data_IF_457262739899
#
_entry.id   IF_457262739899
#
_cell.length_a   1.000
_cell.length_b   1.000
_cell.length_c   1.000
_cell.angle_alpha   90.00
_cell.angle_beta   90.00
_cell.angle_gamma   90.00
#
_symmetry.space_group_name_H-M   'P 1'
#
loop_
_entity.id
_entity.type
_entity.pdbx_description
1 polymer ?
#
# COMPACT_ATOMS: atom_id res chain seq x y z
N UNK A 1 28.42 13.45 -14.35
CA UNK A 1 27.97 14.65 -14.38
C UNK A 1 26.64 15.27 -15.12
N UNK A 2 25.73 15.43 -14.04
CA UNK A 2 24.73 15.84 -15.29
C UNK A 2 24.44 17.30 -15.32
N UNK A 3 23.96 17.91 -16.70
CA UNK A 3 23.94 19.49 -16.53
C UNK A 3 22.15 19.41 -16.86
N UNK A 4 21.88 20.32 -16.22
CA UNK A 4 20.04 20.88 -16.64
C UNK A 4 20.42 22.08 -17.87
N UNK A 5 19.59 21.29 -18.97
CA UNK A 5 19.47 22.55 -19.61
C UNK A 5 18.12 22.94 -20.36
N UNK A 6 17.42 24.03 -19.92
CA UNK A 6 15.53 24.47 -20.22
C UNK A 6 15.65 24.45 -21.55
N UNK A 7 14.91 24.22 -21.89
CA UNK A 7 14.33 24.25 -23.61
C UNK A 7 13.21 24.46 -23.43
N UNK A 8 12.30 25.97 -23.19
CA UNK A 8 10.89 26.20 -23.09
C UNK A 8 10.14 25.40 -21.85
N UNK A 9 9.14 24.79 -22.09
CA UNK A 9 8.48 24.29 -21.45
C UNK A 9 8.68 22.68 -21.10
N UNK A 10 9.70 22.10 -21.83
CA UNK A 10 10.33 20.94 -21.59
C UNK A 10 11.37 20.83 -20.78
N UNK A 11 11.48 20.02 -19.88
CA UNK A 11 12.39 19.60 -18.63
C UNK A 11 13.44 18.11 -19.54
N UNK A 12 14.44 18.72 -19.70
CA UNK A 12 15.36 17.48 -20.48
C UNK A 12 16.10 16.81 -19.45
N UNK A 13 16.09 15.40 -19.08
CA UNK A 13 17.22 15.28 -17.53
C UNK A 13 17.82 13.85 -18.73
N UNK A 14 19.31 14.01 -18.28
CA UNK A 14 20.17 13.24 -19.08
C UNK A 14 20.93 12.74 -18.16
N UNK A 15 20.75 11.58 -17.55
CA UNK A 15 21.58 10.39 -16.51
C UNK A 15 22.39 9.13 -17.81
N UNK A 16 23.19 9.77 -17.77
CA UNK A 16 24.36 9.02 -18.61
C UNK A 16 23.80 9.22 -19.94
N UNK A 17 24.03 7.96 -20.66
CA UNK A 17 24.05 7.73 -22.02
C UNK A 17 22.15 7.46 -23.05
N UNK A 18 21.00 7.69 -21.71
CA UNK A 18 20.10 7.93 -22.02
C UNK A 18 19.23 8.89 -21.95
N UNK A 19 18.53 9.01 -22.56
CA UNK A 19 17.58 10.83 -22.88
C UNK A 19 16.02 10.37 -22.56
N UNK A 20 15.53 10.63 -21.38
CA UNK A 20 14.54 10.81 -20.81
C UNK A 20 13.67 12.02 -21.22
N UNK A 21 12.52 12.19 -22.05
CA UNK A 21 12.13 12.99 -22.20
C UNK A 21 10.50 13.32 -21.58
N UNK A 22 9.95 13.93 -20.43
CA UNK A 22 8.88 14.14 -19.96
C UNK A 22 8.46 15.87 -20.34
N UNK A 23 7.02 15.51 -20.91
CA UNK A 23 5.90 16.31 -21.48
C UNK A 23 4.86 16.71 -21.02
N UNK A 24 4.87 16.80 -19.42
CA UNK A 24 4.31 16.93 -18.26
C UNK A 24 3.72 18.71 -18.15
N UNK A 25 2.62 19.35 -18.65
CA UNK A 25 2.62 20.67 -18.17
C UNK A 25 2.50 20.83 -16.22
N UNK A 26 2.91 21.77 -15.79
CA UNK A 26 3.36 22.50 -15.00
C UNK A 26 1.90 22.43 -13.87
N UNK A 27 0.41 22.55 -14.84
CA UNK A 27 -1.01 22.17 -14.00
C UNK A 27 -1.12 21.34 -13.97
N UNK A 28 0.07 20.49 -14.29
CA UNK A 28 -0.28 18.77 -14.06
C UNK A 28 0.39 18.23 -12.54
N UNK A 29 1.34 19.25 -12.24
CA UNK A 29 2.05 18.57 -10.78
C UNK A 29 1.24 18.71 -9.79
N UNK A 30 1.51 17.49 -9.11
CA UNK A 30 1.02 17.03 -7.86
C UNK A 30 1.68 17.18 -6.48
N UNK A 31 1.25 17.90 -5.95
CA UNK A 31 2.55 17.98 -4.84
C UNK A 31 2.69 17.61 -3.89
N UNK A 32 3.80 16.37 -3.41
CA UNK A 32 3.92 15.53 -2.79
C UNK A 32 4.03 15.82 -0.96
N UNK A 33 3.45 15.50 -0.35
CA UNK A 33 4.19 15.64 1.29
C UNK A 33 3.52 14.50 2.22
N UNK A 34 4.49 13.36 2.01
CA UNK A 34 3.68 12.56 3.28
C UNK A 34 4.88 11.53 3.79
N UNK A 35 4.27 10.77 5.08
CA UNK A 35 5.38 10.01 5.68
C UNK A 35 4.99 8.87 5.45
N UNK A 36 5.93 7.87 5.37
CA UNK A 36 5.68 6.64 4.68
C UNK A 36 7.32 5.75 5.39
N UNK A 37 7.23 4.61 4.80
CA UNK A 37 8.59 3.78 5.10
C UNK A 37 9.63 3.41 3.58
N UNK A 38 10.64 3.32 3.40
CA UNK A 38 11.17 3.03 2.11
C UNK A 38 11.37 1.05 2.60
N UNK A 39 11.00 0.53 1.24
CA UNK A 39 10.35 -0.50 1.01
C UNK A 39 11.37 -1.72 0.27
N UNK A 40 11.29 -2.68 0.63
CA UNK A 40 12.84 -3.42 0.06
C UNK A 40 12.54 -3.56 -1.52
N UNK A 41 13.04 -3.37 -2.44
CA UNK A 41 13.25 -3.78 -4.16
C UNK A 41 13.57 -5.59 -4.20
N UNK A 42 12.55 -6.03 -4.42
CA UNK A 42 13.46 -7.50 -4.67
C UNK A 42 14.61 -7.94 -5.85
N UNK A 43 14.68 -6.73 -7.00
CA UNK A 43 16.32 -5.98 -7.59
C UNK A 43 17.38 -5.38 -6.77
N UNK A 44 16.78 -4.71 -5.71
CA UNK A 44 17.64 -4.32 -4.62
C UNK A 44 18.37 -2.52 -5.55
N UNK A 45 17.62 -2.48 -6.61
CA UNK A 45 17.98 -1.26 -7.61
C UNK A 45 17.34 0.17 -6.97
N UNK A 46 16.01 0.12 -6.71
CA UNK A 46 15.15 0.98 -6.89
C UNK A 46 14.67 1.26 -4.91
N UNK A 47 14.45 2.85 -5.42
CA UNK A 47 14.20 2.95 -3.62
C UNK A 47 12.62 3.74 -4.12
N UNK A 48 12.13 2.66 -3.45
CA UNK A 48 10.40 2.68 -2.98
C UNK A 48 10.17 2.84 -1.57
N UNK A 49 9.14 4.12 -1.89
CA UNK A 49 8.55 4.54 -0.83
C UNK A 49 7.31 4.20 -0.62
N UNK A 50 6.61 3.65 0.56
CA UNK A 50 5.09 3.34 0.70
C UNK A 50 4.81 4.57 1.30
N UNK A 51 4.13 5.67 1.31
CA UNK A 51 3.28 6.49 2.43
C UNK A 51 2.41 5.68 3.00
N UNK A 52 2.05 6.64 4.14
CA UNK A 52 1.00 5.68 5.16
C UNK A 52 -0.21 6.62 4.53
N UNK A 53 -0.46 7.61 3.93
CA UNK A 53 -1.47 8.42 3.53
C UNK A 53 -1.97 7.98 2.60
N UNK A 54 -1.22 7.38 1.29
CA UNK A 54 -1.46 6.90 0.04
C UNK A 54 -1.21 5.44 -0.11
N UNK A 55 -2.42 4.43 -0.65
CA UNK A 55 -2.05 3.39 -1.35
C UNK A 55 -0.98 3.40 -2.23
N UNK A 56 -0.14 2.09 -2.46
CA UNK A 56 0.73 2.19 -2.88
C UNK A 56 2.49 2.09 -2.78
N UNK A 57 2.99 2.18 -3.37
CA UNK A 57 4.53 2.49 -3.54
C UNK A 57 5.23 3.58 -5.10
N UNK A 58 5.90 4.36 -4.15
CA UNK A 58 6.33 5.03 -5.46
C UNK A 58 7.51 5.52 -5.80
N UNK A 59 8.05 5.55 -6.67
CA UNK A 59 9.74 5.81 -7.06
C UNK A 59 10.28 7.02 -6.69
N UNK A 60 11.37 7.23 -5.45
CA UNK A 60 12.09 8.31 -5.08
C UNK A 60 12.63 8.88 -5.56
N UNK A 61 12.95 9.92 -6.58
CA UNK A 61 14.34 10.57 -6.79
C UNK A 61 14.55 11.43 -6.02
N UNK A 62 15.95 10.61 -5.09
CA UNK A 62 16.64 11.09 -4.08
C UNK A 62 17.80 11.68 -4.44
N UNK A 63 18.20 12.02 -6.11
CA UNK A 63 19.00 12.56 -6.78
C UNK A 63 20.44 11.96 -6.37
N UNK A 64 21.43 12.62 -5.48
CA UNK A 64 22.86 12.01 -5.09
C UNK A 64 22.30 11.75 -3.40
N UNK A 65 21.73 11.78 -3.27
CA UNK A 65 21.78 11.09 -1.71
C UNK A 65 21.20 9.61 -1.59
N UNK A 66 22.16 9.16 -0.51
CA UNK A 66 22.10 7.75 -0.46
C UNK A 66 20.91 7.06 -0.46
N UNK A 67 20.47 5.97 -0.72
CA UNK A 67 19.23 5.51 -0.67
C UNK A 67 19.29 5.00 0.53
N UNK A 68 18.04 4.90 1.49
CA UNK A 68 17.79 4.54 3.06
C UNK A 68 17.89 2.78 3.04
N UNK A 69 18.03 2.05 3.85
CA UNK A 69 17.81 0.78 4.28
C UNK A 69 16.24 0.76 4.03
N UNK A 70 15.57 -0.55 3.61
CA UNK A 70 14.46 -1.41 3.98
C UNK A 70 13.98 -0.67 5.01
N UNK A 71 12.63 -0.44 5.40
CA UNK A 71 12.48 -0.52 7.01
C UNK A 71 12.69 1.37 7.36
N UNK A 72 13.60 2.12 6.56
CA UNK A 72 13.98 3.66 7.17
C UNK A 72 12.27 4.20 6.48
N UNK A 73 11.89 5.20 7.96
CA UNK A 73 10.99 5.53 8.02
C UNK A 73 11.09 7.48 7.88
N UNK A 74 10.68 7.63 6.52
CA UNK A 74 10.79 9.52 6.46
C UNK A 74 9.51 9.59 6.15
N UNK A 75 9.56 12.04 5.89
CA UNK A 75 8.70 12.08 5.34
C UNK A 75 9.76 12.94 4.22
N UNK A 76 8.81 12.40 2.95
CA UNK A 76 8.97 12.58 1.50
C UNK A 76 8.54 14.19 1.20
N UNK A 77 8.98 14.81 0.80
CA UNK A 77 8.35 15.88 0.15
C UNK A 77 9.17 16.63 -1.29
N UNK A 78 8.01 16.20 -2.46
CA UNK A 78 8.56 16.60 -3.59
C UNK A 78 7.24 17.04 -4.88
N UNK A 79 7.68 16.35 -5.91
CA UNK A 79 6.43 16.53 -7.12
C UNK A 79 5.98 14.92 -7.37
N UNK A 80 4.97 14.69 -7.20
CA UNK A 80 4.37 13.15 -8.40
C UNK A 80 4.24 13.65 -8.99
N UNK A 81 4.47 13.11 -10.28
CA UNK A 81 4.13 12.89 -11.83
C UNK A 81 4.08 10.82 -12.02
N UNK A 82 3.07 11.15 -13.00
CA UNK A 82 3.12 9.77 -13.76
C UNK A 82 4.65 9.40 -14.33
N UNK A 83 4.78 8.27 -14.26
CA UNK A 83 6.36 8.01 -14.86
C UNK A 83 6.31 6.71 -14.79
N UNK A 84 7.21 6.26 -15.80
CA UNK A 84 7.76 4.44 -16.21
C UNK A 84 9.09 4.49 -16.26
N UNK A 85 9.52 4.08 -14.99
CA UNK A 85 10.78 3.77 -15.38
C UNK A 85 11.26 2.47 -14.98
N UNK A 86 12.74 1.88 -15.14
CA UNK A 86 13.21 0.32 -15.38
C UNK A 86 12.61 -0.41 -13.95
N UNK A 87 12.06 0.76 -12.97
CA UNK A 87 11.84 -0.01 -11.67
C UNK A 87 10.16 0.61 -11.55
N UNK A 88 9.47 -0.78 -11.79
CA UNK A 88 8.05 -0.83 -11.60
C UNK A 88 7.53 -0.02 -10.65
N UNK A 89 6.71 0.95 -10.36
CA UNK A 89 5.80 1.79 -10.31
C UNK A 89 5.33 2.80 -10.85
N UNK A 90 4.30 3.45 -11.48
CA UNK A 90 3.46 4.35 -12.38
C UNK A 90 3.67 5.43 -11.99
N UNK A 91 3.97 5.57 -10.69
CA UNK A 91 4.18 7.18 -10.54
C UNK A 91 5.57 7.25 -9.95
N UNK A 92 6.02 8.56 -9.92
CA UNK A 92 7.42 8.98 -9.39
C UNK A 92 7.32 9.86 -8.76
N UNK A 93 8.43 10.49 -7.48
CA UNK A 93 8.35 11.57 -6.73
C UNK A 93 9.59 11.96 -6.96
N UNK A 94 9.58 13.38 -7.49
CA UNK A 94 10.96 13.72 -8.60
C UNK A 94 11.11 15.14 -7.48
N UNK A 95 12.60 15.44 -7.26
CA UNK A 95 13.06 16.68 -6.21
C UNK A 95 13.04 16.70 -5.03
N UNK A 96 12.79 15.00 -4.46
CA UNK A 96 12.25 14.79 -3.47
C UNK A 96 13.20 15.15 -2.76
N UNK A 97 12.98 15.89 -1.02
CA UNK A 97 13.76 16.14 0.09
C UNK A 97 12.99 15.13 1.39
N UNK A 98 14.31 14.22 1.97
CA UNK A 98 14.05 13.42 2.93
C UNK A 98 14.19 14.17 4.29
N UNK A 99 13.26 14.46 4.88
CA UNK A 99 13.11 14.62 6.23
C UNK A 99 13.19 13.41 7.37
N UNK A 100 14.16 13.12 7.88
CA UNK A 100 13.84 11.66 8.68
C UNK A 100 12.84 11.97 10.04
N UNK A 101 12.25 13.47 10.06
CA UNK A 101 11.27 13.53 11.25
C UNK A 101 9.86 13.34 10.46
N UNK A 102 9.87 11.93 10.99
CA UNK A 102 8.22 11.90 10.74
C UNK A 102 7.16 12.25 12.00
N UNK A 103 7.36 13.50 12.14
CA UNK A 103 6.75 14.55 12.77
C UNK A 103 5.62 14.92 13.08
N UNK A 104 4.58 14.18 11.85
CA UNK A 104 2.90 14.16 12.18
C UNK A 104 2.49 13.74 12.97
N UNK A 105 0.89 13.69 13.65
CA UNK A 105 0.92 12.56 14.37
C UNK A 105 1.02 10.45 14.06
N UNK A 106 1.13 10.18 14.99
CA UNK A 106 1.39 8.63 14.32
C UNK A 106 0.45 8.68 13.50
N UNK A 107 0.89 7.69 12.37
CA UNK A 107 -0.17 7.12 11.49
C UNK A 107 -1.18 6.45 11.84
N UNK A 108 -2.49 6.54 12.04
CA UNK A 108 -3.73 5.90 12.66
C UNK A 108 -3.10 4.34 13.15
N UNK A 109 -3.57 3.86 14.19
CA UNK A 109 -2.94 2.63 14.58
C UNK A 109 -2.99 1.51 13.23
N UNK A 110 -2.30 0.68 12.77
CA UNK A 110 -2.92 -0.31 11.33
C UNK A 110 -4.21 -1.20 12.25
N UNK A 111 -5.46 -0.87 11.55
CA UNK A 111 -6.86 -1.77 11.89
C UNK A 111 -6.37 -2.66 12.14
N UNK A 112 -6.24 -3.11 13.66
CA UNK A 112 -6.45 -4.38 13.89
C UNK A 112 -7.60 -5.29 13.22
N UNK A 113 -7.49 -6.37 13.20
CA UNK A 113 -8.56 -7.55 12.81
C UNK A 113 -8.83 -8.88 12.97
N UNK A 114 -9.86 -9.28 13.13
CA UNK A 114 -9.60 -11.11 13.15
C UNK A 114 -9.64 -11.55 11.92
N UNK A 115 -8.99 -12.40 11.19
CA UNK A 115 -9.21 -12.75 9.78
C UNK A 115 -10.03 -13.73 9.93
N UNK A 116 -11.48 -13.76 9.03
CA UNK A 116 -12.53 -14.55 8.38
C UNK A 116 -13.49 -14.27 9.61
N UNK A 117 -13.49 -12.71 10.36
CA UNK A 117 -14.65 -12.04 11.30
C UNK A 117 -15.02 -10.85 9.80
N UNK A 118 -15.63 -11.80 9.17
CA UNK A 118 -16.61 -10.91 8.01
C UNK A 118 -17.29 -9.72 8.55
N UNK A 119 -18.04 -10.70 9.51
CA UNK A 119 -19.21 -9.57 10.03
C UNK A 119 -19.36 -8.61 11.36
N UNK A 120 -17.73 -8.49 11.62
CA UNK A 120 -17.00 -7.86 12.79
C UNK A 120 -17.83 -8.20 14.02
N UNK A 121 -18.00 -9.36 14.41
CA UNK A 121 -18.52 -9.69 15.64
C UNK A 121 -17.95 -10.77 16.81
N UNK A 122 -16.62 -10.59 16.28
CA UNK A 122 -15.22 -10.32 17.07
C UNK A 122 -15.08 -12.39 17.30
N UNK A 123 -15.98 -13.25 16.39
CA UNK A 123 -16.33 -14.81 16.39
C UNK A 123 -16.01 -15.36 14.80
N UNK A 124 -14.62 -15.89 14.44
CA UNK A 124 -15.11 -16.39 13.42
C UNK A 124 -15.86 -17.87 13.41
N UNK A 125 -17.35 -17.57 12.65
CA UNK A 125 -18.09 -18.91 12.25
C UNK A 125 -19.41 -18.50 11.19
N UNK A 126 -19.64 -19.38 10.91
CA UNK A 126 -20.98 -19.84 9.49
C UNK A 126 -21.66 -18.24 9.28
N UNK A 127 -22.08 -17.53 10.18
CA UNK A 127 -22.16 -16.22 9.96
C UNK A 127 -21.59 -15.17 9.20
N UNK A 128 -20.26 -15.37 9.17
CA UNK A 128 -19.60 -14.48 8.59
C UNK A 128 -19.36 -14.92 7.40
N UNK A 129 -19.54 -16.36 6.52
CA UNK A 129 -19.78 -17.07 5.28
C UNK A 129 -20.66 -16.53 4.58
N UNK A 130 -22.01 -16.41 5.39
CA UNK A 130 -23.08 -16.00 5.31
C UNK A 130 -23.47 -14.32 5.03
N UNK A 131 -22.44 -13.33 5.80
CA UNK A 131 -22.33 -12.14 5.29
C UNK A 131 -21.69 -11.68 4.57
N UNK A 132 -20.60 -12.44 3.91
CA UNK A 132 -19.39 -12.35 2.97
C UNK A 132 -20.17 -12.38 1.84
N UNK A 133 -20.71 -13.94 1.81
CA UNK A 133 -21.67 -13.90 0.32
C UNK A 133 -22.90 -12.84 0.14
N UNK A 134 -23.45 -12.64 1.05
CA UNK A 134 -24.38 -11.59 1.37
C UNK A 134 -24.04 -10.21 0.67
N UNK A 135 -22.84 -9.68 0.98
CA UNK A 135 -21.96 -8.71 0.45
C UNK A 135 -21.98 -8.83 -1.26
N UNK A 136 -21.27 -9.58 -1.39
CA UNK A 136 -20.56 -10.31 -2.61
C UNK A 136 -22.09 -10.37 -3.86
N UNK A 137 -22.43 -11.04 -3.32
CA UNK A 137 -23.85 -11.76 -4.21
C UNK A 137 -25.34 -10.69 -4.12
N UNK A 138 -25.32 -10.37 -2.98
CA UNK A 138 -26.67 -9.60 -2.56
C UNK A 138 -26.56 -7.94 -2.29
N UNK A 139 -27.12 -7.17 -2.50
CA UNK A 139 -27.15 -5.88 -2.02
C UNK A 139 -27.14 -5.83 -0.65
N UNK A 140 -26.69 -6.64 0.13
CA UNK A 140 -26.08 -6.63 1.20
C UNK A 140 -24.84 -5.34 1.45
N UNK A 141 -24.83 -4.97 3.27
CA UNK A 141 -23.87 -4.27 3.64
C UNK A 141 -22.52 -4.50 2.79
N UNK A 142 -21.77 -3.26 2.67
CA UNK A 142 -20.13 -3.71 2.26
C UNK A 142 -19.73 -3.96 3.97
N UNK A 143 -18.51 -5.38 4.16
CA UNK A 143 -17.75 -5.47 5.31
C UNK A 143 -17.01 -4.31 6.04
N UNK A 144 -17.48 -4.56 7.31
CA UNK A 144 -17.13 -3.18 8.00
C UNK A 144 -15.21 -3.19 7.78
N UNK A 145 -14.49 -4.13 7.53
CA UNK A 145 -13.51 -4.75 7.21
C UNK A 145 -13.45 -5.72 5.80
N UNK A 146 -12.44 -5.35 4.93
CA UNK A 146 -12.13 -5.98 3.77
C UNK A 146 -11.34 -7.23 3.89
N UNK A 147 -10.18 -6.16 4.69
CA UNK A 147 -9.11 -7.37 5.02
C UNK A 147 -9.63 -8.79 6.35
N UNK A 148 -10.22 -8.87 6.95
CA UNK A 148 -10.97 -9.45 7.48
C UNK A 148 -11.88 -10.40 6.69
N UNK A 149 -12.22 -9.78 5.37
CA UNK A 149 -13.07 -10.89 4.56
C UNK A 149 -12.24 -11.67 3.85
N UNK A 150 -11.38 -11.49 3.34
CA UNK A 150 -10.26 -11.79 2.40
C UNK A 150 -9.36 -12.87 3.66
N UNK A 151 -9.90 -14.17 3.46
CA UNK A 151 -8.98 -14.95 4.45
C UNK A 151 -8.12 -15.54 4.04
N UNK A 152 -7.75 -15.74 2.77
CA UNK A 152 -6.48 -16.46 1.91
C UNK A 152 -5.70 -15.29 1.81
N UNK A 153 -5.52 -13.70 1.91
CA UNK A 153 -4.78 -13.12 2.04
C UNK A 153 -4.24 -12.17 0.70
N UNK A 154 -4.82 -13.00 -0.53
CA UNK A 154 -4.50 -12.31 -1.86
C UNK A 154 -4.73 -10.82 -1.86
N UNK A 155 -5.71 -10.17 -1.31
CA UNK A 155 -5.60 -8.76 -1.14
C UNK A 155 -7.09 -8.58 -1.95
N UNK A 156 -7.80 -9.70 -2.14
CA UNK A 156 -8.98 -9.96 -3.32
C UNK A 156 -9.83 -10.03 -2.50
N UNK A 157 -11.17 -9.40 -2.08
CA UNK A 157 -12.26 -10.12 -1.36
C UNK A 157 -13.42 -10.66 -2.09
N UNK A 158 -13.54 -11.99 -2.47
CA UNK A 158 -14.40 -12.61 -3.36
C UNK A 158 -15.12 -13.95 -3.00
N UNK A 159 -15.38 -14.97 -4.22
CA UNK A 159 -15.99 -16.32 -3.42
C UNK A 159 -14.81 -17.39 -3.41
N UNK A 160 -13.69 -17.01 -3.59
CA UNK A 160 -12.23 -18.18 -2.95
C UNK A 160 -12.38 -18.34 -1.72
N UNK A 161 -12.72 -16.67 -0.74
CA UNK A 161 -12.49 -16.98 0.54
C UNK A 161 -13.75 -17.14 0.99
N UNK A 162 -14.81 -17.48 0.73
CA UNK A 162 -16.19 -17.91 1.34
C UNK A 162 -16.19 -19.37 1.55
N UNK A 163 -15.20 -20.06 -0.03
CA UNK A 163 -14.97 -21.42 0.10
C UNK A 163 -13.75 -21.91 0.95
N UNK A 164 -12.72 -20.74 1.06
CA UNK A 164 -11.87 -21.32 1.94
C UNK A 164 -12.05 -21.11 3.44
N UNK A 165 -13.07 -20.45 3.94
CA UNK A 165 -13.55 -20.25 5.26
C UNK A 165 -14.65 -21.36 5.42
N UNK A 166 -15.33 -22.37 4.30
CA UNK A 166 -15.94 -23.67 4.74
C UNK A 166 -15.18 -24.60 5.18
N UNK A 167 -13.91 -24.43 3.77
CA UNK A 167 -12.95 -25.78 4.27
C UNK A 167 -12.21 -25.27 5.63
N UNK A 168 -12.24 -24.07 6.33
CA UNK A 168 -11.59 -24.24 7.08
C UNK A 168 -12.47 -24.71 8.50
N UNK A 169 -13.66 -24.37 8.55
CA UNK A 169 -14.72 -24.85 9.63
C UNK A 169 -14.82 -26.27 9.42
N UNK A 170 -14.98 -26.70 8.34
CA UNK A 170 -15.98 -28.14 8.10
C UNK A 170 -14.89 -29.08 7.70
N UNK A 171 -13.41 -28.87 7.08
CA UNK A 171 -12.82 -29.77 6.44
C UNK A 171 -11.37 -29.67 7.10
N UNK A 172 -10.93 -28.90 8.23
CA UNK A 172 -9.58 -28.71 8.73
C UNK A 172 -8.63 -28.21 7.57
N UNK A 173 -9.06 -27.25 6.63
CA UNK A 173 -8.46 -26.76 5.72
C UNK A 173 -7.20 -25.96 6.53
N UNK A 174 -6.25 -25.11 6.00
CA UNK A 174 -5.20 -24.69 6.20
C UNK A 174 -5.22 -23.33 6.74
N UNK A 175 -4.17 -23.35 8.24
CA UNK A 175 -4.50 -21.83 8.66
C UNK A 175 -4.33 -20.30 8.09
N UNK A 176 -5.14 -19.83 7.93
CA UNK A 176 -5.01 -18.15 7.27
C UNK A 176 -4.02 -17.59 7.86
N UNK A 177 -3.04 -17.12 6.60
CA UNK A 177 -2.16 -16.11 7.40
C UNK A 177 -2.34 -15.01 8.63
N UNK A 178 -1.64 -14.33 9.10
CA UNK A 178 -1.73 -13.69 10.04
C UNK A 178 -3.03 -12.28 9.73
N UNK A 179 -3.33 -11.80 10.51
CA UNK A 179 -4.01 -12.03 11.87
C UNK A 179 -5.01 -13.36 12.17
N UNK A 180 -4.43 -14.67 12.70
CA UNK A 180 -5.59 -15.45 12.48
C UNK A 180 -5.12 -16.04 13.75
N UNK A 181 -5.73 -16.93 14.80
CA UNK A 181 -7.00 -16.29 14.84
C UNK A 181 -7.10 -15.18 15.26
N UNK A 182 -6.39 -14.84 16.80
CA UNK A 182 -6.20 -13.91 17.45
C UNK A 182 -6.79 -12.24 16.62
N UNK A 183 -7.17 -11.25 17.19
CA UNK A 183 -6.47 -9.93 16.95
C UNK A 183 -5.47 -9.22 16.48
N UNK A 184 -5.39 -8.96 15.89
CA UNK A 184 -4.00 -8.42 15.44
C UNK A 184 -3.62 -7.35 14.15
N UNK A 185 -2.25 -6.94 13.67
CA UNK A 185 -1.63 -6.12 12.33
C UNK A 185 -1.72 -7.73 11.10
N UNK A 186 -1.71 -6.92 10.22
CA UNK A 186 -1.28 -7.93 8.67
C UNK A 186 -0.03 -7.58 8.14
N UNK A 187 1.08 -8.03 8.94
CA UNK A 187 2.45 -7.73 9.04
C UNK A 187 2.77 -7.90 7.18
N UNK A 188 1.84 -8.40 6.29
CA UNK A 188 2.22 -9.11 4.71
C UNK A 188 1.52 -7.89 3.91
N UNK A 189 0.59 -7.45 4.49
CA UNK A 189 0.05 -6.56 3.58
C UNK A 189 0.46 -4.53 3.82
N UNK A 190 0.60 -3.69 3.46
CA UNK A 190 0.54 -2.49 3.26
C UNK A 190 -0.95 -1.81 4.31
N UNK A 191 -1.16 -1.10 5.25
CA UNK A 191 -2.48 -0.86 6.55
C UNK A 191 -3.36 -0.21 4.91
N UNK A 192 -4.53 -1.26 4.57
CA UNK A 192 -5.23 -0.66 3.17
C UNK A 192 -6.02 0.05 4.33
N UNK A 193 -6.37 1.14 4.50
CA UNK A 193 -7.67 2.26 4.87
C UNK A 193 -9.08 1.37 4.39
N UNK A 194 -9.45 0.42 5.13
CA UNK A 194 -10.59 -0.16 4.38
C UNK A 194 -11.30 -1.22 5.55
N UNK A 195 -10.38 -1.30 6.61
CA UNK A 195 -10.90 -1.78 8.09
C UNK A 195 -11.35 -0.79 9.09
N UNK A 196 -12.74 -0.15 9.15
CA UNK A 196 -13.57 0.53 9.41
C UNK A 196 -13.88 0.74 10.84
N UNK A 197 -13.46 0.12 11.76
CA UNK A 197 -14.36 0.23 13.46
C UNK A 197 -13.90 -1.50 13.90
N UNK A 198 -12.90 -2.13 13.74
CA UNK A 198 -12.85 -3.46 13.51
C UNK A 198 -13.30 -3.61 15.26
N UNK A 199 -13.98 -4.81 15.31
CA UNK A 199 -14.24 -5.39 16.97
C UNK A 199 -12.88 -6.34 16.97
N UNK A 200 -12.12 -5.70 18.45
CA UNK A 200 -11.37 -6.42 18.63
C UNK A 200 -10.97 -6.62 20.10
N UNK A 201 -11.13 -7.61 20.71
CA UNK A 201 -11.69 -7.73 22.61
C UNK A 201 -9.74 -6.68 23.32
#
# INVERSE_FOLDING_TARGET
>A
MGFLARFGNATVFVLGATVLLISTPVDAQVAFDECGVFVADPGGSCPLFSPYALPGTYLVDLGTLPVPPPGTEARITGIMEDCVATCFPTACIFNATIDPSCGGPPPPPEPEFIRGDCNNDASFNIADVIFQLNSLFTSGPPPPCNNACDIDGDGVHDIGDAIQMLNLMFLSGAAPPPPWPDCGVDPTQPPLMSCNNPICP
#
